data_IF_967721302229
#
_entry.id   IF_967721302229
#
_cell.length_a   1.000
_cell.length_b   1.000
_cell.length_c   1.000
_cell.angle_alpha   90.00
_cell.angle_beta   90.00
_cell.angle_gamma   90.00
#
_symmetry.space_group_name_H-M   'P 1'
#
loop_
_entity.id
_entity.type
_entity.pdbx_description
1 polymer ?
#
# COMPACT_ATOMS: atom_id res chain seq x y z
N UNK A 1 16.72 -8.74 7.48
CA UNK A 1 15.95 -8.36 7.09
C UNK A 1 16.02 -6.71 6.70
N UNK A 2 15.88 -6.37 5.65
CA UNK A 2 16.04 -5.16 5.11
C UNK A 2 14.28 -3.97 5.42
N UNK A 3 14.48 -3.37 6.80
CA UNK A 3 13.53 -2.99 7.51
C UNK A 3 14.01 -1.52 6.78
N UNK A 4 12.92 -0.69 5.57
CA UNK A 4 12.98 0.53 5.56
C UNK A 4 12.85 1.39 7.08
N UNK A 5 13.75 3.11 7.03
CA UNK A 5 13.42 3.68 7.77
C UNK A 5 12.10 4.63 8.14
N UNK A 6 11.31 4.80 9.23
CA UNK A 6 10.55 5.53 9.43
C UNK A 6 10.49 7.09 8.42
N UNK A 7 9.71 7.36 7.85
CA UNK A 7 9.53 7.88 7.23
C UNK A 7 7.94 8.64 5.68
N UNK A 8 8.47 9.44 5.53
CA UNK A 8 7.16 9.98 4.28
C UNK A 8 7.74 9.18 3.02
N UNK A 9 6.47 8.31 2.19
CA UNK A 9 6.95 7.60 0.80
C UNK A 9 5.67 7.88 0.32
N UNK A 10 6.66 7.54 -1.32
CA UNK A 10 5.51 7.27 -2.02
C UNK A 10 5.19 5.82 -2.57
N UNK A 11 4.35 5.14 -2.58
CA UNK A 11 4.15 3.36 -3.11
C UNK A 11 3.92 3.38 -4.79
N UNK A 12 4.32 3.57 -5.99
CA UNK A 12 3.83 3.59 -6.74
C UNK A 12 4.13 1.85 -7.68
N UNK A 13 3.52 1.84 -8.63
CA UNK A 13 3.42 0.30 -9.72
C UNK A 13 4.91 0.94 -10.57
N UNK A 14 5.77 -0.18 -10.81
CA UNK A 14 6.86 -0.22 -10.94
C UNK A 14 6.78 -0.27 -12.64
N UNK A 15 7.77 1.04 -13.36
CA UNK A 15 7.74 1.54 -14.22
C UNK A 15 6.74 1.78 -15.23
N UNK A 16 5.57 2.61 -14.06
CA UNK A 16 4.29 3.06 -14.79
C UNK A 16 5.13 4.84 -14.89
N UNK A 17 3.96 5.48 -15.27
CA UNK A 17 3.80 6.96 -15.37
C UNK A 17 3.70 7.56 -14.05
N UNK A 18 4.08 6.71 -13.27
CA UNK A 18 3.80 7.43 -11.83
C UNK A 18 2.81 7.22 -10.73
N UNK A 19 2.26 6.11 -11.45
CA UNK A 19 0.75 5.68 -10.76
C UNK A 19 1.19 5.16 -9.08
N UNK A 20 0.33 5.76 -7.97
CA UNK A 20 0.82 5.47 -7.33
C UNK A 20 -0.38 5.39 -6.01
N UNK A 21 -0.27 4.82 -5.16
CA UNK A 21 -1.58 4.57 -4.00
C UNK A 21 -1.85 6.21 -3.91
N UNK A 22 -2.85 6.54 -3.58
CA UNK A 22 -3.55 7.86 -3.56
C UNK A 22 -4.76 7.92 -2.11
N UNK A 23 -5.14 8.28 -1.28
CA UNK A 23 -6.07 8.99 -1.04
C UNK A 23 -6.79 9.73 -1.19
N UNK A 24 -8.22 8.73 -1.73
CA UNK A 24 -9.73 9.16 -2.36
C UNK A 24 -10.23 9.81 -1.40
N UNK A 25 -10.16 10.44 0.14
CA UNK A 25 -11.25 10.58 0.66
C UNK A 25 -12.11 9.59 1.16
N UNK A 26 -12.77 10.11 2.66
CA UNK A 26 -13.66 9.21 3.08
C UNK A 26 -14.71 8.20 2.64
N UNK A 27 -14.41 6.56 2.80
CA UNK A 27 -15.60 5.95 2.06
C UNK A 27 -15.75 5.32 0.65
N UNK A 28 -14.40 5.37 0.00
CA UNK A 28 -13.76 5.31 -1.07
C UNK A 28 -12.45 4.27 -1.17
N UNK A 29 -12.75 3.23 -2.26
CA UNK A 29 -11.29 2.40 -2.43
C UNK A 29 -10.37 2.87 -2.82
N UNK A 30 -8.79 2.53 -2.45
CA UNK A 30 -7.74 3.29 -2.56
C UNK A 30 -7.50 3.00 -4.14
N UNK A 31 -7.77 3.98 -5.18
CA UNK A 31 -7.32 3.95 -6.29
C UNK A 31 -5.68 4.26 -6.70
N UNK A 32 -4.97 3.84 -7.96
CA UNK A 32 -3.59 4.66 -8.19
C UNK A 32 -4.06 5.47 -9.45
N UNK A 33 -3.22 6.85 -8.62
CA UNK A 33 -3.11 7.55 -9.87
C UNK A 33 -1.85 8.31 -9.68
N UNK A 34 -2.12 9.28 -10.52
CA UNK A 34 -0.59 10.23 -10.95
C UNK A 34 -0.52 10.66 -9.62
N UNK A 35 0.54 11.10 -8.99
CA UNK A 35 1.13 11.91 -7.26
C UNK A 35 0.67 13.25 -8.04
N UNK A 36 -0.27 14.12 -7.17
CA UNK A 36 -0.66 15.17 -7.36
C UNK A 36 -2.48 15.19 -7.57
N UNK A 37 -2.65 14.20 -8.68
CA UNK A 37 -3.89 13.66 -9.42
C UNK A 37 -5.11 14.80 -8.16
N UNK A 38 -5.15 14.33 -6.96
CA UNK A 38 -6.09 14.57 -6.18
C UNK A 38 -5.66 16.31 -5.58
N UNK A 39 -4.64 15.66 -4.59
CA UNK A 39 -4.06 16.73 -3.72
C UNK A 39 -1.97 16.52 -3.52
N UNK A 40 -1.88 17.27 -3.68
CA UNK A 40 -0.21 17.50 -3.53
C UNK A 40 0.31 16.59 -2.22
N UNK A 41 -0.59 15.95 -1.27
CA UNK A 41 -0.11 15.11 -0.05
C UNK A 41 -1.06 14.28 -0.68
N UNK A 42 -2.14 13.60 -1.05
CA UNK A 42 -2.83 12.69 -1.56
C UNK A 42 -2.18 11.15 -1.89
N UNK A 43 -1.18 11.48 -1.86
CA UNK A 43 0.24 10.16 -2.57
C UNK A 43 0.99 10.44 -1.37
N UNK A 44 1.18 10.72 -0.73
CA UNK A 44 1.94 10.76 0.45
C UNK A 44 1.52 9.91 2.36
N UNK A 45 2.22 9.02 1.93
CA UNK A 45 2.16 7.87 3.05
C UNK A 45 3.22 7.96 4.16
N UNK A 46 2.94 7.67 5.51
CA UNK A 46 4.03 8.12 6.65
C UNK A 46 3.54 6.64 6.97
N UNK A 47 5.23 6.01 7.27
CA UNK A 47 5.17 4.36 7.21
C UNK A 47 6.01 4.52 8.40
N UNK A 48 5.55 4.18 9.45
CA UNK A 48 6.13 3.61 10.94
C UNK A 48 6.11 2.60 11.65
N UNK A 49 7.24 1.81 11.82
CA UNK A 49 7.58 0.52 12.19
C UNK A 49 6.59 0.71 13.96
N UNK A 50 5.98 -0.39 13.91
CA UNK A 50 5.58 -0.92 15.13
C UNK A 50 5.77 -2.42 15.44
N UNK A 51 6.89 -2.13 16.52
CA UNK A 51 7.31 -3.53 17.31
C UNK A 51 6.28 -4.51 17.68
N UNK A 52 5.79 -4.26 18.18
CA UNK A 52 4.62 -5.04 19.52
C UNK A 52 3.58 -5.81 18.08
N UNK A 53 3.51 -5.06 16.72
CA UNK A 53 2.62 -5.44 15.85
C UNK A 53 3.68 -6.29 14.48
N UNK A 54 4.79 -6.19 14.91
CA UNK A 54 5.80 -6.73 13.85
C UNK A 54 5.76 -6.54 12.25
N UNK A 55 5.04 -4.87 12.58
CA UNK A 55 4.88 -4.34 10.96
C UNK A 55 4.83 -3.36 11.02
N UNK A 56 4.65 -2.20 9.90
CA UNK A 56 4.72 -0.98 9.29
C UNK A 56 2.96 -0.79 9.62
N UNK A 57 2.87 0.55 10.04
CA UNK A 57 1.41 1.21 10.25
C UNK A 57 1.81 1.89 9.13
N UNK A 58 0.94 2.05 7.87
CA UNK A 58 0.54 3.11 6.84
C UNK A 58 -0.23 4.39 6.98
N UNK A 59 0.19 5.36 6.93
CA UNK A 59 -0.73 6.53 7.23
C UNK A 59 -1.51 7.55 6.20
N UNK A 60 -2.03 8.39 4.93
CA UNK A 60 -2.25 8.75 4.56
C UNK A 60 -1.82 10.04 5.01
N UNK A 61 -0.55 11.06 4.72
CA UNK A 61 -0.39 12.57 5.12
C UNK A 61 -1.78 13.55 5.07
N UNK A 62 -2.31 13.27 3.52
CA UNK A 62 -3.82 13.90 3.60
C UNK A 62 -4.89 14.25 4.56
N UNK A 63 -5.13 12.86 4.68
CA UNK A 63 -6.28 12.72 5.70
C UNK A 63 -5.97 12.42 7.19
N UNK A 64 -4.46 11.77 7.39
CA UNK A 64 -4.62 11.10 8.70
C UNK A 64 -4.71 9.85 8.48
N UNK A 65 -5.56 9.23 7.73
CA UNK A 65 -6.26 7.96 7.95
C UNK A 65 -5.07 6.80 7.58
N UNK A 66 -5.39 5.81 7.89
CA UNK A 66 -4.57 4.76 7.75
C UNK A 66 -4.93 3.65 6.43
N UNK A 67 -4.04 2.85 5.70
CA UNK A 67 -4.25 1.97 4.77
C UNK A 67 -4.67 0.73 5.07
N UNK A 68 -6.25 0.67 5.22
CA UNK A 68 -7.04 -0.95 5.65
C UNK A 68 -7.36 -1.15 4.80
N UNK A 69 -8.24 -2.40 5.47
CA UNK A 69 -8.98 -3.26 4.42
C UNK A 69 -10.36 -4.03 6.13
N UNK A 70 -11.46 -4.25 5.35
CA UNK A 70 -12.56 -4.92 6.12
C UNK A 70 -12.52 -6.17 6.37
N UNK A 71 -12.95 -6.47 7.75
CA UNK A 71 -12.91 -7.97 7.80
C UNK A 71 -11.29 -8.64 8.04
N UNK A 72 -11.33 -9.94 8.02
CA UNK A 72 -10.09 -10.81 7.53
C UNK A 72 -9.18 -10.50 6.32
N UNK A 73 -7.96 -10.49 5.81
CA UNK A 73 -7.27 -10.19 4.92
C UNK A 73 -8.07 -11.79 3.54
N UNK A 74 -7.96 -11.57 2.61
CA UNK A 74 -8.55 -11.86 1.70
C UNK A 74 -8.39 -11.80 0.25
N UNK A 75 -8.69 -12.62 -0.58
CA UNK A 75 -8.26 -12.26 -2.19
C UNK A 75 -9.24 -11.04 -2.77
N UNK A 76 -9.28 -10.09 -3.20
CA UNK A 76 -9.69 -8.86 -3.84
C UNK A 76 -10.03 -7.89 -3.20
N UNK A 77 -10.64 -8.66 -1.59
CA UNK A 77 -10.35 -7.54 -0.44
C UNK A 77 -9.68 -6.20 -0.86
N UNK A 78 -10.60 -5.14 -1.23
CA UNK A 78 -10.33 -3.91 -1.66
C UNK A 78 -9.62 -2.82 -1.08
N UNK A 79 -8.59 -2.10 -0.73
CA UNK A 79 -7.70 -1.54 0.60
C UNK A 79 -8.61 0.01 0.43
N UNK A 80 -9.08 0.16 1.46
CA UNK A 80 -9.42 1.98 1.68
C UNK A 80 -8.94 2.91 2.96
N UNK A 81 -9.34 3.92 3.04
CA UNK A 81 -8.90 4.88 4.32
C UNK A 81 -9.69 4.58 5.39
N UNK A 82 -9.18 4.16 6.72
CA UNK A 82 -9.22 3.92 7.99
C UNK A 82 -9.04 4.68 8.82
N UNK A 83 -9.68 4.63 9.78
CA UNK A 83 -9.80 5.16 10.98
C UNK A 83 -8.37 4.20 12.00
N UNK A 84 -8.34 3.45 11.96
CA UNK A 84 -7.58 2.24 12.53
C UNK A 84 -6.59 1.46 11.90
N UNK A 85 -5.00 1.14 12.31
CA UNK A 85 -4.36 0.67 11.39
C UNK A 85 -4.14 -0.91 11.12
N UNK A 86 -4.01 -1.24 9.93
CA UNK A 86 -3.70 -2.30 9.54
C UNK A 86 -2.14 -2.48 9.36
N UNK A 87 -1.33 -3.30 9.63
CA UNK A 87 -0.04 -3.69 9.96
C UNK A 87 0.58 -4.47 8.81
N UNK A 88 1.48 -4.02 8.01
CA UNK A 88 2.20 -4.50 6.72
C UNK A 88 3.71 -5.07 6.96
N UNK A 89 4.60 -5.49 6.41
CA UNK A 89 5.51 -5.86 6.26
C UNK A 89 5.89 -5.86 4.84
N UNK A 90 6.73 -4.90 4.60
CA UNK A 90 7.50 -4.46 3.78
C UNK A 90 9.26 -5.27 3.70
N UNK A 91 9.18 -6.09 2.35
CA UNK A 91 10.45 -6.55 2.43
C UNK A 91 11.08 -6.42 0.49
N UNK A 92 12.41 -6.90 0.53
CA UNK A 92 13.00 -6.71 -0.46
C UNK A 92 11.60 -7.85 -1.61
N UNK A 93 11.61 -7.50 -3.09
CA UNK A 93 10.85 -8.11 -3.80
C UNK A 93 11.67 -9.43 -4.28
N UNK A 94 10.85 -11.02 -4.01
CA UNK A 94 11.87 -11.64 -4.72
C UNK A 94 12.19 -12.25 -5.64
N UNK A 95 11.90 -11.63 -6.83
CA UNK A 95 12.45 -11.75 -8.22
C UNK A 95 13.07 -10.14 -8.44
N UNK A 96 13.23 -9.30 -7.80
CA UNK A 96 13.29 -8.18 -8.05
C UNK A 96 14.45 -7.16 -6.83
N UNK A 97 15.36 -7.21 -6.73
CA UNK A 97 16.19 -6.82 -5.56
C UNK A 97 15.96 -4.78 -5.62
N UNK A 98 15.43 -4.40 -6.19
CA UNK A 98 15.63 -3.03 -6.57
C UNK A 98 13.50 -2.70 -6.35
N UNK A 99 12.85 -3.41 -6.07
CA UNK A 99 11.26 -3.63 -5.12
C UNK A 99 11.40 -3.93 -4.20
N UNK A 100 9.95 -3.80 -3.82
CA UNK A 100 9.16 -4.37 -2.50
C UNK A 100 7.96 -5.03 -2.80
N UNK A 101 7.86 -6.11 -1.93
CA UNK A 101 6.73 -6.66 -1.50
C UNK A 101 6.24 -6.19 -0.60
N UNK A 102 5.02 -6.40 -0.53
CA UNK A 102 4.12 -5.63 0.72
C UNK A 102 3.00 -6.76 1.35
N UNK A 103 3.24 -7.25 2.09
CA UNK A 103 2.50 -8.58 2.89
C UNK A 103 1.86 -7.73 4.25
N UNK A 104 0.22 -8.47 4.45
CA UNK A 104 -0.38 -8.26 5.54
C UNK A 104 0.69 -8.71 6.51
N UNK A 105 0.91 -8.06 7.72
CA UNK A 105 1.48 -8.80 8.91
C UNK A 105 1.11 -10.20 9.51
N UNK A 106 -0.19 -10.12 9.91
CA UNK A 106 -0.89 -11.21 10.67
C UNK A 106 -1.16 -12.19 9.81
N UNK A 107 -0.99 -12.17 8.31
CA UNK A 107 -0.80 -13.13 7.50
C UNK A 107 -0.06 -12.82 6.73
N UNK A 108 0.93 -13.60 6.02
CA UNK A 108 1.94 -13.13 5.03
C UNK A 108 1.35 -13.93 3.67
N UNK A 109 0.41 -14.28 3.70
CA UNK A 109 -0.24 -15.11 2.24
C UNK A 109 -0.48 -14.20 1.82
N UNK A 110 -1.35 -13.22 2.22
CA UNK A 110 -2.17 -11.86 1.28
C UNK A 110 -1.04 -10.83 1.52
N UNK A 111 -1.07 -9.85 0.59
CA UNK A 111 0.26 -8.86 0.27
C UNK A 111 -1.15 -8.01 -0.64
N UNK A 112 -0.55 -7.07 -1.31
CA UNK A 112 -1.23 -5.25 -1.33
C UNK A 112 -0.62 -5.47 -2.98
N UNK A 113 -1.60 -5.75 -3.58
CA UNK A 113 -1.83 -5.69 -5.29
C UNK A 113 -2.97 -4.61 -5.76
N UNK A 114 -3.26 -5.10 -7.07
CA UNK A 114 -4.27 -4.62 -8.05
C UNK A 114 -5.95 -5.31 -7.61
N UNK A 115 -6.64 -4.51 -7.93
CA UNK A 115 -7.94 -5.34 -7.72
C UNK A 115 -8.47 -5.91 -9.10
N UNK A 116 -9.21 -7.05 -9.22
CA UNK A 116 -9.62 -7.78 -10.40
C UNK A 116 -10.68 -6.87 -11.19
N UNK A 117 -11.66 -5.96 -10.21
CA UNK A 117 -12.68 -5.43 -11.30
C UNK A 117 -12.86 -4.00 -11.94
N UNK A 118 -11.51 -3.82 -11.19
CA UNK A 118 -11.40 -2.56 -12.34
C UNK A 118 -10.10 -1.95 -13.20
N UNK A 119 -10.23 -1.13 -14.80
CA UNK A 119 -9.02 -1.28 -15.05
C UNK A 119 -8.78 -0.21 -14.76
N UNK A 120 -9.33 1.28 -14.99
CA UNK A 120 -8.81 1.97 -14.93
C UNK A 120 -9.95 3.26 -14.15
N UNK A 121 -9.61 4.02 -13.06
CA UNK A 121 -8.18 4.11 -12.59
C UNK A 121 -8.44 2.47 -11.61
N UNK A 122 -6.93 1.90 -11.68
CA UNK A 122 -7.04 0.63 -10.71
C UNK A 122 -7.06 0.97 -9.56
N UNK A 123 -8.14 -0.35 -9.11
CA UNK A 123 -7.85 -0.02 -7.15
C UNK A 123 -7.12 -0.87 -6.73
N UNK A 124 -6.53 -0.62 -5.59
CA UNK A 124 -5.72 -0.99 -4.47
C UNK A 124 -6.46 -2.78 -3.79
N UNK A 125 -6.22 -4.12 -3.95
CA UNK A 125 -6.79 -4.59 -3.45
C UNK A 125 -5.46 -6.10 -3.03
N UNK A 126 -6.13 -6.70 -1.90
CA UNK A 126 -5.71 -8.05 -1.68
C UNK A 126 -5.02 -8.85 -2.84
N UNK A 127 -4.62 -9.86 -2.51
CA UNK A 127 -4.10 -10.40 -3.53
C UNK A 127 -3.47 -11.58 -2.56
N UNK A 128 -3.21 -13.09 -3.14
CA UNK A 128 -2.69 -14.14 -2.61
C UNK A 128 -2.25 -15.03 -3.74
N UNK A 129 -1.82 -14.23 -4.81
CA UNK A 129 -1.02 -14.89 -5.59
C UNK A 129 0.56 -15.09 -5.83
N UNK A 130 1.06 -16.10 -6.54
CA UNK A 130 2.19 -16.92 -5.93
C UNK A 130 3.48 -15.51 -6.80
N UNK A 131 3.01 -14.54 -7.53
CA UNK A 131 2.97 -13.66 -8.47
C UNK A 131 3.01 -12.66 -7.38
N UNK A 132 3.80 -12.02 -6.63
CA UNK A 132 3.60 -10.91 -5.34
C UNK A 132 3.63 -9.37 -6.47
N UNK A 133 3.10 -8.28 -5.97
CA UNK A 133 2.84 -7.17 -6.58
C UNK A 133 4.02 -6.88 -5.94
N UNK A 134 4.76 -6.84 -7.64
CA UNK A 134 6.39 -5.73 -6.70
C UNK A 134 5.82 -3.83 -6.93
N UNK A 135 6.32 -3.27 -6.15
CA UNK A 135 6.24 -1.93 -5.67
C UNK A 135 7.54 -0.93 -5.64
N UNK A 136 7.44 0.35 -6.16
CA UNK A 136 8.14 1.30 -6.02
C UNK A 136 8.19 1.94 -4.92
N UNK A 137 8.80 2.09 -3.66
CA UNK A 137 8.81 2.13 -2.62
C UNK A 137 10.27 3.90 -2.45
N UNK A 138 9.13 5.06 -2.88
CA UNK A 138 10.36 6.20 -2.67
C UNK A 138 10.29 7.03 -1.46
N UNK A 139 11.02 7.97 -1.16
CA UNK A 139 11.51 8.48 0.34
C UNK A 139 11.11 10.28 -0.63
N UNK A 140 9.90 10.33 0.17
CA UNK A 140 9.58 12.01 -0.36
C UNK A 140 9.89 13.24 0.37
#
# INVERSE_FOLDING_TARGET
MSTIKDGVYLFALPNSSGSCISDPGEGRYLPLLPPGAIDEDAHKIVVKWNEERGGYSLQFKKSGKYLAFEGPPGINNKLLDGDKPRYFKITEHVYDSEKYAITVSEDTKYHIGLAMERIFPPWVAMSSFPEVQAWDIKKV
#
